data_IF_086461368449
#
_entry.id   IF_086461368449
#
_cell.length_a   1.000
_cell.length_b   1.000
_cell.length_c   1.000
_cell.angle_alpha   90.00
_cell.angle_beta   90.00
_cell.angle_gamma   90.00
#
_symmetry.space_group_name_H-M   'P 1'
#
loop_
_entity.id
_entity.type
_entity.pdbx_description
1 polymer ?
#
# COMPACT_ATOMS: atom_id res chain seq x y z
N UNK A 1 -16.53 -7.95 6.19
CA UNK A 1 -15.38 -6.92 5.85
C UNK A 1 -14.91 -7.05 4.80
N UNK A 2 -14.98 -6.40 3.58
CA UNK A 2 -14.27 -6.09 2.66
C UNK A 2 -14.14 -7.49 1.70
N UNK A 3 -14.78 -8.94 1.77
CA UNK A 3 -14.94 -9.84 0.94
C UNK A 3 -16.03 -9.56 0.02
N UNK A 4 -15.85 -9.52 -1.27
CA UNK A 4 -17.03 -9.23 -2.01
C UNK A 4 -17.97 -10.70 -2.51
N UNK A 5 -19.13 -10.95 -2.56
CA UNK A 5 -20.03 -12.01 -2.62
C UNK A 5 -19.91 -12.53 -3.48
N UNK A 6 -19.29 -11.98 -4.64
CA UNK A 6 -18.96 -12.97 -6.19
C UNK A 6 -17.88 -13.55 -5.65
N UNK A 7 -16.50 -13.09 -5.06
CA UNK A 7 -15.26 -13.74 -4.68
C UNK A 7 -15.90 -14.99 -3.55
N UNK A 8 -16.86 -14.81 -2.34
CA UNK A 8 -17.44 -15.98 -1.89
C UNK A 8 -18.37 -17.29 -2.51
N UNK A 9 -19.00 -16.74 -3.98
CA UNK A 9 -19.48 -17.63 -4.67
C UNK A 9 -18.30 -18.58 -5.06
N UNK A 10 -17.42 -17.66 -5.78
CA UNK A 10 -16.24 -17.99 -6.81
C UNK A 10 -16.03 -19.36 -5.86
N UNK A 11 -15.17 -19.16 -4.29
CA UNK A 11 -14.43 -20.19 -3.84
C UNK A 11 -15.52 -20.97 -3.33
N UNK A 12 -16.55 -21.27 -3.26
CA UNK A 12 -17.91 -22.04 -2.85
C UNK A 12 -17.93 -22.83 -3.89
N UNK A 13 -17.88 -22.49 -5.43
CA UNK A 13 -18.14 -23.45 -6.64
C UNK A 13 -16.77 -23.78 -6.73
N UNK A 14 -15.63 -23.77 -6.09
CA UNK A 14 -14.29 -24.39 -6.56
C UNK A 14 -14.01 -25.30 -5.26
N UNK A 15 -14.58 -25.20 -4.28
CA UNK A 15 -14.46 -25.68 -3.41
C UNK A 15 -15.39 -27.64 -3.78
N UNK A 16 -16.58 -26.86 -4.24
CA UNK A 16 -17.39 -28.15 -4.29
C UNK A 16 -18.78 -28.52 -3.48
N UNK A 17 -19.42 -29.77 -4.20
CA UNK A 17 -20.06 -30.28 -2.66
C UNK A 17 -19.28 -31.28 -2.10
N UNK A 18 -18.63 -31.50 -1.63
CA UNK A 18 -18.09 -33.00 -0.49
C UNK A 18 -19.17 -33.24 1.06
N UNK A 19 -18.33 -34.32 1.23
CA UNK A 19 -19.29 -34.95 1.87
C UNK A 19 -18.55 -35.35 3.15
N UNK A 20 -17.19 -34.87 2.98
CA UNK A 20 -15.99 -34.74 3.86
C UNK A 20 -15.26 -33.69 4.72
N UNK A 21 -15.28 -33.29 5.78
CA UNK A 21 -14.62 -32.10 6.19
C UNK A 21 -13.30 -32.17 5.93
N UNK A 22 -13.14 -31.11 5.01
CA UNK A 22 -12.16 -29.98 4.71
C UNK A 22 -11.43 -28.70 5.07
N UNK A 23 -10.04 -28.72 5.20
CA UNK A 23 -9.82 -27.30 5.85
C UNK A 23 -8.99 -26.76 4.33
N UNK A 24 -9.78 -25.84 4.31
CA UNK A 24 -9.50 -24.68 3.02
C UNK A 24 -8.86 -23.46 3.83
N UNK A 25 -7.20 -23.23 2.96
CA UNK A 25 -6.94 -22.02 3.42
C UNK A 25 -7.29 -20.85 3.47
N UNK A 26 -7.33 -19.80 3.95
CA UNK A 26 -8.09 -18.61 3.57
C UNK A 26 -7.44 -17.99 2.39
N UNK A 27 -6.41 -17.68 2.53
CA UNK A 27 -5.61 -17.08 1.03
C UNK A 27 -6.12 -18.00 -0.26
N UNK A 28 -6.92 -18.88 -0.04
CA UNK A 28 -8.06 -19.42 -1.43
C UNK A 28 -8.97 -18.23 -1.67
N UNK A 29 -9.69 -18.15 -0.59
CA UNK A 29 -10.71 -17.08 -0.43
C UNK A 29 -9.91 -15.68 -0.37
N UNK A 30 -8.86 -15.46 -0.02
CA UNK A 30 -8.47 -14.04 -0.43
C UNK A 30 -7.97 -13.74 -2.04
N UNK A 31 -7.66 -14.85 -2.80
CA UNK A 31 -7.04 -15.10 -4.21
C UNK A 31 -8.44 -14.76 -4.50
N UNK A 32 -9.51 -15.44 -4.30
CA UNK A 32 -11.08 -14.66 -5.03
C UNK A 32 -10.79 -13.78 -4.75
N UNK A 33 -10.79 -13.12 -3.33
CA UNK A 33 -11.41 -11.37 -3.35
C UNK A 33 -10.47 -10.87 -4.39
N UNK A 34 -8.93 -10.96 -4.15
CA UNK A 34 -8.60 -10.34 -5.03
C UNK A 34 -8.41 -9.55 -6.39
N UNK A 35 -8.86 -10.91 -7.01
CA UNK A 35 -9.73 -11.09 -8.57
C UNK A 35 -10.79 -10.06 -8.29
N UNK A 36 -11.66 -9.60 -7.68
CA UNK A 36 -13.29 -9.19 -7.56
C UNK A 36 -12.88 -7.59 -7.10
N UNK A 37 -11.94 -7.10 -6.79
CA UNK A 37 -11.24 -5.78 -5.74
C UNK A 37 -10.51 -5.14 -6.94
N UNK A 38 -9.60 -6.21 -7.52
CA UNK A 38 -7.75 -5.39 -7.45
C UNK A 38 -8.13 -4.13 -9.20
N UNK A 39 -8.95 -4.34 -9.91
CA UNK A 39 -9.08 -3.39 -10.98
C UNK A 39 -10.09 -2.41 -10.56
N UNK A 40 -11.04 -2.20 -9.16
CA UNK A 40 -11.13 -1.40 -8.90
C UNK A 40 -10.62 -0.42 -7.82
N UNK A 41 -9.82 -1.20 -6.82
CA UNK A 41 -9.28 -0.63 -6.02
C UNK A 41 -7.50 0.42 -5.94
N UNK A 42 -8.10 1.35 -5.54
CA UNK A 42 -7.16 2.52 -6.73
C UNK A 42 -5.59 2.20 -5.01
N UNK A 43 -4.73 2.37 -5.52
CA UNK A 43 -3.34 2.04 -4.36
C UNK A 43 -3.16 3.05 -3.86
N UNK A 44 -3.20 2.88 -1.95
CA UNK A 44 -2.57 4.15 -1.28
C UNK A 44 -0.99 3.61 -1.24
N UNK A 45 -0.22 5.19 -0.26
CA UNK A 45 1.11 4.56 0.20
C UNK A 45 0.61 4.69 1.46
N UNK A 46 0.57 3.28 2.60
CA UNK A 46 0.77 3.71 4.11
C UNK A 46 2.26 3.22 4.58
N UNK A 47 3.12 3.87 5.45
CA UNK A 47 4.11 4.06 5.67
C UNK A 47 3.85 3.97 7.20
N UNK A 48 3.89 1.89 7.85
CA UNK A 48 4.48 1.81 8.78
C UNK A 48 5.42 2.02 9.74
N UNK A 49 5.69 2.45 10.69
CA UNK A 49 6.79 2.74 11.55
C UNK A 49 7.74 4.42 11.07
N UNK A 50 7.03 5.23 10.45
CA UNK A 50 7.10 6.22 9.52
C UNK A 50 8.36 6.82 10.41
N UNK A 51 9.62 6.99 9.51
CA UNK A 51 10.64 7.83 9.56
C UNK A 51 10.80 9.37 8.79
N UNK A 52 10.87 10.31 9.14
CA UNK A 52 11.57 11.48 7.94
C UNK A 52 12.87 11.08 7.42
N UNK A 53 12.85 11.84 6.22
CA UNK A 53 13.76 11.64 5.31
C UNK A 53 13.87 12.90 4.66
N UNK A 54 14.79 13.41 4.92
CA UNK A 54 15.36 14.53 3.84
C UNK A 54 16.20 14.46 2.99
N UNK A 55 15.66 15.00 1.76
CA UNK A 55 16.27 14.90 0.43
C UNK A 55 16.82 15.51 0.40
N UNK A 56 18.24 15.71 -0.48
CA UNK A 56 19.46 16.44 -0.39
C UNK A 56 19.71 16.36 -2.17
N UNK A 57 20.87 18.06 -3.05
CA UNK A 57 20.63 17.73 -4.02
C UNK A 57 19.56 18.16 -4.89
N UNK A 58 19.85 17.69 -5.87
CA UNK A 58 18.66 17.53 -7.23
C UNK A 58 17.27 17.19 -7.32
N UNK A 59 16.68 17.59 -5.92
CA UNK A 59 15.17 16.79 -5.80
C UNK A 59 14.31 17.01 -6.41
N UNK A 60 13.44 16.40 -7.54
CA UNK A 60 12.40 16.53 -8.38
C UNK A 60 11.52 17.54 -7.20
N UNK A 61 10.79 18.18 -7.44
CA UNK A 61 9.32 19.00 -6.71
C UNK A 61 8.56 18.65 -6.97
N UNK A 62 7.93 17.61 -8.01
CA UNK A 62 7.04 17.15 -8.42
C UNK A 62 6.99 15.48 -8.36
N UNK A 63 6.51 14.75 -7.73
CA UNK A 63 6.12 13.27 -8.05
C UNK A 63 5.08 12.80 -8.46
N UNK A 64 4.66 12.24 -9.07
CA UNK A 64 3.79 11.23 -9.86
C UNK A 64 4.04 9.62 -9.96
N UNK A 65 2.93 9.31 -9.32
CA UNK A 65 2.85 7.72 -9.08
C UNK A 65 1.74 6.99 -10.15
N UNK A 66 1.81 5.95 -10.27
CA UNK A 66 0.62 5.37 -11.02
C UNK A 66 -0.19 4.84 -10.10
N UNK A 67 -1.65 5.34 -10.05
CA UNK A 67 -2.56 4.48 -9.31
C UNK A 67 -2.95 3.50 -9.40
N UNK A 68 -2.99 2.76 -10.78
CA UNK A 68 -3.22 1.37 -10.63
C UNK A 68 -2.51 0.86 -12.24
N UNK A 69 -1.91 0.05 -12.59
CA UNK A 69 -1.32 -0.30 -13.73
C UNK A 69 -1.83 -0.18 -14.72
N UNK A 70 -3.29 -1.23 -14.89
CA UNK A 70 -3.82 -1.84 -15.68
C UNK A 70 -5.10 -0.99 -15.50
N UNK A 71 -5.69 -0.02 -15.10
CA UNK A 71 -6.92 0.88 -15.22
C UNK A 71 -6.53 2.52 -15.64
N UNK A 72 -7.17 3.17 -16.18
CA UNK A 72 -6.66 4.72 -16.49
C UNK A 72 -7.25 5.48 -15.64
N UNK A 73 -6.88 5.17 -13.73
CA UNK A 73 -6.90 5.89 -12.90
C UNK A 73 -5.60 6.88 -13.19
N UNK A 74 -6.22 8.04 -12.91
CA UNK A 74 -5.39 9.39 -12.88
C UNK A 74 -4.16 9.10 -12.01
N UNK A 75 -2.94 9.36 -12.54
CA UNK A 75 -1.69 9.26 -11.42
C UNK A 75 -1.58 10.08 -9.80
N UNK A 76 -1.36 9.96 -8.90
CA UNK A 76 -1.29 10.30 -7.90
C UNK A 76 -0.32 10.99 -7.63
N UNK A 77 0.25 12.52 -7.62
CA UNK A 77 0.75 13.34 -7.74
C UNK A 77 1.00 14.47 -6.35
N UNK A 78 2.18 14.21 -5.79
CA UNK A 78 2.59 14.96 -4.66
C UNK A 78 3.53 15.83 -5.30
N UNK A 79 4.14 16.93 -4.16
CA UNK A 79 4.57 17.91 -4.00
C UNK A 79 5.58 17.47 -2.99
N UNK A 80 6.93 17.87 -3.18
CA UNK A 80 8.34 17.50 -2.38
C UNK A 80 8.60 18.81 -1.74
N UNK A 81 8.35 19.28 -1.18
CA UNK A 81 9.01 20.55 -0.23
C UNK A 81 10.16 20.42 0.82
N UNK A 82 9.99 19.31 1.66
CA UNK A 82 11.34 18.91 2.53
C UNK A 82 12.23 17.97 2.64
N UNK A 83 11.31 16.74 1.88
CA UNK A 83 11.66 15.42 2.44
C UNK A 83 10.44 14.03 2.09
N UNK A 84 10.63 13.03 2.50
CA UNK A 84 9.56 12.00 2.42
C UNK A 84 9.58 11.70 3.81
N UNK A 85 8.47 10.43 4.38
CA UNK A 85 8.45 9.59 4.68
C UNK A 85 8.73 8.08 3.93
N UNK A 86 9.51 7.30 4.99
CA UNK A 86 10.22 6.16 4.43
C UNK A 86 9.38 4.57 5.64
N UNK A 87 9.33 3.87 5.51
CA UNK A 87 9.69 3.20 6.90
C UNK A 87 10.92 2.80 7.14
N UNK A 88 11.02 2.70 8.72
CA UNK A 88 12.52 2.40 9.23
C UNK A 88 13.19 1.44 8.92
N UNK A 89 13.04 0.57 8.51
CA UNK A 89 13.61 -0.40 8.26
C UNK A 89 14.39 -0.37 6.65
N UNK A 90 14.00 0.42 6.10
CA UNK A 90 14.36 1.22 4.56
C UNK A 90 15.41 2.47 5.22
N UNK A 91 15.11 2.72 5.99
CA UNK A 91 16.34 3.97 6.53
C UNK A 91 17.81 3.89 6.44
N UNK A 92 18.94 4.67 6.01
CA UNK A 92 20.11 4.84 6.56
C UNK A 92 20.70 3.68 5.19
N UNK A 93 19.88 3.15 4.27
CA UNK A 93 20.41 2.05 3.47
C UNK A 93 20.50 3.05 1.49
N UNK A 94 20.72 2.95 0.60
CA UNK A 94 20.64 3.43 -0.45
C UNK A 94 20.13 2.37 -0.91
N UNK A 95 18.45 3.01 -1.78
CA UNK A 95 17.48 2.58 -2.29
C UNK A 95 16.97 3.80 -3.26
N UNK A 96 15.97 3.06 -4.04
CA UNK A 96 15.23 3.82 -4.93
C UNK A 96 13.49 4.38 -4.23
N UNK A 97 13.40 5.98 -4.11
CA UNK A 97 12.01 5.74 -3.86
C UNK A 97 11.32 5.91 -5.22
N UNK A 98 10.64 4.69 -5.40
CA UNK A 98 9.55 4.85 -6.63
C UNK A 98 9.15 5.62 -7.37
N UNK A 99 9.46 5.74 -8.54
CA UNK A 99 8.56 6.38 -9.90
C UNK A 99 9.27 8.03 -9.30
N UNK A 100 10.57 8.15 -8.47
CA UNK A 100 11.16 9.65 -8.54
C UNK A 100 12.72 9.45 -8.60
N UNK A 101 13.83 9.35 -8.12
CA UNK A 101 14.80 9.47 -7.58
C UNK A 101 15.82 7.77 -6.78
N UNK A 102 16.90 8.11 -7.34
CA UNK A 102 17.88 6.71 -6.72
C UNK A 102 18.68 7.95 -5.43
N UNK A 103 18.82 7.38 -4.46
CA UNK A 103 19.42 7.90 -3.49
C UNK A 103 20.64 7.17 -2.16
N UNK A 104 21.19 7.44 -1.67
CA UNK A 104 22.52 7.14 -0.71
C UNK A 104 21.54 6.91 0.18
N UNK A 105 22.81 6.50 1.04
CA UNK A 105 22.27 6.28 2.62
C UNK A 105 21.72 7.71 3.61
N UNK A 106 22.34 8.54 3.09
CA UNK A 106 21.93 9.82 3.63
C UNK A 106 21.13 10.87 3.01
N UNK A 107 20.15 9.70 2.21
CA UNK A 107 19.40 10.77 1.47
C UNK A 107 19.89 11.96 0.97
N UNK A 108 20.88 11.87 -0.24
CA UNK A 108 21.37 13.21 -1.61
C UNK A 108 21.02 12.08 -2.24
N UNK A 109 20.03 12.93 -3.35
CA UNK A 109 19.66 12.44 -4.52
C UNK A 109 20.90 12.16 -5.84
N UNK A 110 20.99 10.71 -6.10
CA UNK A 110 21.99 10.53 -6.85
C UNK A 110 21.69 10.42 -8.21
N UNK A 111 20.63 9.86 -8.70
CA UNK A 111 19.89 9.98 -10.34
C UNK A 111 17.90 10.08 -10.02
N UNK A 112 17.57 10.90 -10.92
CA UNK A 112 16.25 10.65 -11.30
C UNK A 112 16.16 9.31 -12.16
N UNK A 113 16.35 9.32 -12.77
CA UNK A 113 16.43 7.67 -14.11
C UNK A 113 17.41 6.83 -12.77
N UNK A 114 16.75 6.01 -13.08
CA UNK A 114 16.91 4.30 -12.41
C UNK A 114 18.38 4.21 -12.75
N UNK A 115 19.02 4.20 -12.19
CA UNK A 115 20.52 4.04 -12.25
C UNK A 115 21.24 2.61 -12.31
N UNK A 116 20.87 1.64 -10.98
CA UNK A 116 21.14 0.70 -10.58
C UNK A 116 20.02 -0.46 -10.15
N UNK A 117 20.56 -1.33 -9.75
CA UNK A 117 19.22 -2.62 -8.70
C UNK A 117 18.92 -2.40 -7.54
N UNK A 118 18.82 -1.34 -6.76
CA UNK A 118 18.90 -0.51 -5.26
C UNK A 118 17.21 -1.46 -5.53
N UNK A 119 16.79 -1.70 -3.97
CA UNK A 119 15.65 -2.09 -3.64
C UNK A 119 14.55 -0.54 -4.01
N UNK A 120 13.32 -0.86 -4.40
CA UNK A 120 12.38 0.40 -4.56
C UNK A 120 11.80 -0.03 -3.35
N UNK A 121 11.13 1.69 -2.81
CA UNK A 121 10.36 1.51 -1.62
C UNK A 121 9.31 2.76 -2.22
N UNK A 122 8.26 2.70 -1.29
CA UNK A 122 6.95 3.43 -1.54
C UNK A 122 7.73 4.23 -0.51
N UNK A 123 6.96 5.55 -0.82
CA UNK A 123 7.38 6.31 0.05
C UNK A 123 5.87 8.35 0.02
N UNK A 124 6.15 8.84 0.96
CA UNK A 124 4.86 9.52 1.12
C UNK A 124 5.31 10.83 1.41
N UNK A 125 5.34 12.26 0.46
CA UNK A 125 5.34 13.40 0.80
C UNK A 125 3.95 14.11 1.74
N UNK A 126 4.32 14.74 2.81
CA UNK A 126 3.21 15.24 3.55
C UNK A 126 2.54 14.01 4.30
N UNK A 127 1.19 13.84 3.99
CA UNK A 127 0.20 12.81 4.50
C UNK A 127 0.01 13.25 6.20
N UNK A 128 -1.02 12.21 6.26
CA UNK A 128 -1.51 12.61 8.02
C UNK A 128 -1.02 11.06 8.82
N UNK A 129 -1.05 11.23 10.01
CA UNK A 129 -0.67 10.04 10.57
C UNK A 129 -2.24 8.96 11.08
N UNK A 130 -1.93 8.42 10.80
CA UNK A 130 -3.67 7.04 10.75
C UNK A 130 -2.61 6.02 11.53
N UNK A 131 -3.81 4.67 11.26
CA UNK A 131 -3.54 3.61 11.71
C UNK A 131 -4.02 2.22 10.52
N UNK A 132 -3.57 1.21 10.87
CA UNK A 132 -3.77 -0.24 10.17
C UNK A 132 -4.66 -0.66 11.33
N UNK A 133 -5.67 -1.40 11.05
CA UNK A 133 -6.24 -2.32 12.18
C UNK A 133 -6.07 -3.74 11.34
N UNK A 134 -5.57 -4.54 11.66
CA UNK A 134 -5.67 -5.86 11.61
C UNK A 134 -5.59 -6.75 12.10
N UNK A 135 -6.88 -7.56 11.76
CA UNK A 135 -7.39 -8.92 12.66
C UNK A 135 -6.46 -9.96 12.75
N UNK A 136 -5.92 -10.16 13.83
CA UNK A 136 -4.69 -11.21 13.99
C UNK A 136 -5.76 -12.58 14.79
N UNK A 137 -6.16 -13.69 14.17
CA UNK A 137 -7.25 -14.19 15.11
C UNK A 137 -8.02 -13.81 15.88
N UNK A 138 -7.83 -13.48 17.62
CA UNK A 138 -9.16 -13.05 17.99
C UNK A 138 -8.80 -11.66 18.34
N UNK A 139 -7.25 -11.34 18.08
CA UNK A 139 -7.03 -9.72 18.90
C UNK A 139 -7.22 -9.15 17.11
N UNK A 140 -7.06 -7.66 17.77
CA UNK A 140 -6.82 -6.82 16.87
C UNK A 140 -5.63 -5.84 16.99
N UNK A 141 -4.80 -6.08 16.09
CA UNK A 141 -3.03 -5.45 16.03
C UNK A 141 -3.74 -4.11 15.16
N UNK A 142 -3.13 -2.69 15.95
CA UNK A 142 -3.09 -1.54 15.42
C UNK A 142 -1.66 -1.45 15.06
N UNK A 143 -1.53 -1.13 13.83
CA UNK A 143 -0.09 -0.35 13.26
C UNK A 143 -0.19 1.04 13.15
N UNK A 144 0.43 2.06 13.67
CA UNK A 144 0.66 3.23 13.20
C UNK A 144 1.67 3.67 12.23
N UNK A 145 1.33 4.64 11.90
CA UNK A 145 2.13 5.30 10.55
C UNK A 145 1.38 6.30 9.82
N UNK A 146 1.49 6.87 8.51
CA UNK A 146 1.24 7.77 8.06
C UNK A 146 0.92 7.26 5.96
N UNK A 147 -0.30 7.89 6.57
CA UNK A 147 -0.96 7.77 5.57
C UNK A 147 -0.67 8.77 4.51
N UNK A 148 -0.61 8.60 2.94
CA UNK A 148 -0.87 9.30 1.72
C UNK A 148 -2.24 10.46 2.05
N UNK A 149 -1.98 11.64 1.22
CA UNK A 149 -3.45 12.31 1.82
C UNK A 149 -4.17 11.83 0.17
N UNK A 150 -5.67 11.73 0.50
CA UNK A 150 -6.60 11.47 -0.50
C UNK A 150 -7.72 11.63 -0.50
N UNK A 151 -9.05 11.56 -0.92
CA UNK A 151 -10.10 11.80 -0.99
C UNK A 151 -11.25 10.87 -1.52
N UNK A 152 -10.61 9.77 -1.31
CA UNK A 152 -11.38 8.42 -1.46
C UNK A 152 -12.48 8.62 0.08
N UNK A 153 -13.94 8.42 -0.15
CA UNK A 153 -14.86 8.02 1.07
C UNK A 153 -14.52 6.57 1.82
N UNK A 154 -15.01 6.80 3.05
CA UNK A 154 -14.91 5.51 3.98
C UNK A 154 -16.32 4.64 3.05
N UNK A 155 -15.45 3.39 2.93
CA UNK A 155 -15.98 2.29 2.97
C UNK A 155 -15.19 1.18 1.57
N UNK A 156 -14.54 2.86 1.17
CA UNK A 156 -13.66 2.57 -0.52
C UNK A 156 -12.69 1.49 0.00
N UNK A 157 -12.59 0.55 -0.93
CA UNK A 157 -11.51 -0.43 -0.53
C UNK A 157 -10.17 0.01 -1.46
N UNK A 158 -9.22 0.18 -0.66
CA UNK A 158 -7.65 0.75 -1.55
C UNK A 158 -6.57 -0.56 -1.61
N UNK A 159 -5.83 -1.04 -2.47
CA UNK A 159 -4.70 -1.57 -2.23
C UNK A 159 -3.54 -0.42 -1.39
N UNK A 160 -2.90 -0.63 -0.50
CA UNK A 160 -1.83 -0.73 0.14
C UNK A 160 -0.48 -1.35 -0.33
N UNK A 161 0.25 -0.23 -0.86
CA UNK A 161 1.19 -1.06 -1.55
C UNK A 161 1.99 -1.59 -0.48
N UNK A 162 2.87 -2.65 -0.90
CA UNK A 162 3.51 -4.00 -0.21
C UNK A 162 2.78 -4.08 1.19
N UNK A 163 1.73 -4.00 1.21
CA UNK A 163 1.04 -4.18 2.41
C UNK A 163 -0.12 -5.09 1.97
N UNK A 164 -1.50 -4.99 1.13
CA UNK A 164 -2.72 -5.37 1.04
C UNK A 164 -3.51 -4.85 0.72
N UNK A 165 -4.90 -5.29 0.74
CA UNK A 165 -6.32 -4.29 0.58
C UNK A 165 -6.79 -4.05 2.02
N UNK A 166 -6.92 -3.23 2.25
CA UNK A 166 -7.92 -2.16 3.50
C UNK A 166 -8.82 -1.42 3.23
N UNK A 167 -9.98 -1.07 4.05
CA UNK A 167 -10.68 -0.53 3.88
C UNK A 167 -10.69 0.88 4.40
N UNK A 168 -11.12 2.17 4.00
CA UNK A 168 -10.88 3.49 4.27
C UNK A 168 -11.86 3.41 5.56
N UNK A 169 -11.99 4.08 6.30
CA UNK A 169 -13.08 4.45 7.73
C UNK A 169 -12.52 5.73 8.48
N UNK A 170 -13.74 6.12 9.18
CA UNK A 170 -13.39 7.43 9.85
C UNK A 170 -12.50 7.95 10.46
N UNK A 171 -11.33 6.71 11.16
CA UNK A 171 -10.19 7.03 12.05
C UNK A 171 -8.98 6.31 11.15
N UNK A 172 -8.91 5.73 10.05
CA UNK A 172 -7.99 4.79 9.81
C UNK A 172 -8.40 3.85 8.48
N UNK A 173 -7.71 3.30 8.72
CA UNK A 173 -7.84 2.00 7.55
C UNK A 173 -8.23 0.30 8.23
N UNK A 174 -9.32 -0.26 7.84
CA UNK A 174 -9.12 -1.47 8.46
C UNK A 174 -8.53 -2.88 7.03
N UNK A 175 -7.43 -3.51 7.43
CA UNK A 175 -7.16 -4.57 7.00
C UNK A 175 -8.24 -5.66 6.41
N UNK A 176 -8.11 -5.95 5.18
CA UNK A 176 -9.28 -6.67 4.77
C UNK A 176 -8.39 -8.23 4.48
N UNK A 177 -7.52 -7.76 3.50
CA UNK A 177 -6.46 -9.49 4.02
C UNK A 177 -5.40 -8.80 3.02
N UNK A 178 -3.87 -9.44 3.10
CA UNK A 178 -2.57 -9.29 2.06
C UNK A 178 -2.64 -10.18 0.47
#
# INVERSE_FOLDING_TARGET
RGIQPEALRAFWVELGLTQKDIAVPLSTLYSHNTKAIESKSPRLAFIRNAVPLALNGDVPKIGSIVSHPDTAMPPREYTIDQGVWIEQEDSGKPVRLKELCDIDANGNVESIDRSDKRAVIHWVAGGIPSKLVIASGQELVIVEGILENHNHPVGTIVQLERIGYAIVEEDGLLMVHD
#
